data_IF_054621050526
#
_entry.id   IF_054621050526
#
_cell.length_a   1.000
_cell.length_b   1.000
_cell.length_c   1.000
_cell.angle_alpha   90.00
_cell.angle_beta   90.00
_cell.angle_gamma   90.00
#
_symmetry.space_group_name_H-M   'P 1'
#
loop_
_entity.id
_entity.type
_entity.pdbx_description
1 polymer ?
#
# COMPACT_ATOMS: atom_id res chain seq x y z
N UNK A 1 -33.49 26.92 -16.07
CA UNK A 1 -34.39 27.05 -14.96
C UNK A 1 -34.70 27.66 -14.73
N UNK A 2 -35.81 28.65 -14.87
CA UNK A 2 -36.27 30.13 -14.07
C UNK A 2 -36.70 29.56 -12.69
N UNK A 3 -36.05 30.48 -11.12
CA UNK A 3 -35.97 29.96 -9.67
C UNK A 3 -37.87 29.76 -9.50
N UNK A 4 -38.82 30.52 -10.15
CA UNK A 4 -40.19 30.37 -10.47
C UNK A 4 -40.72 29.23 -10.35
N UNK A 5 -39.84 28.65 -11.77
CA UNK A 5 -40.64 27.22 -12.06
C UNK A 5 -40.08 25.86 -11.14
N UNK A 6 -38.94 26.24 -10.27
CA UNK A 6 -38.62 24.98 -9.06
C UNK A 6 -39.46 25.52 -8.07
N UNK A 7 -40.01 26.63 -7.57
CA UNK A 7 -40.94 27.40 -6.53
C UNK A 7 -42.24 26.40 -6.91
N UNK A 8 -42.82 26.37 -8.40
CA UNK A 8 -44.03 26.04 -8.73
C UNK A 8 -43.74 24.29 -8.47
N UNK A 9 -42.80 23.98 -8.76
CA UNK A 9 -42.57 22.26 -8.46
C UNK A 9 -42.12 21.76 -7.01
N UNK A 10 -41.51 22.69 -6.33
CA UNK A 10 -42.00 22.20 -4.96
C UNK A 10 -43.20 22.95 -4.06
N UNK A 11 -43.80 23.68 -4.84
CA UNK A 11 -45.30 23.68 -4.29
C UNK A 11 -46.27 22.85 -4.63
N UNK A 12 -46.24 22.64 -5.79
CA UNK A 12 -46.86 21.23 -6.82
C UNK A 12 -46.54 19.89 -5.82
N UNK A 13 -44.94 19.81 -5.40
CA UNK A 13 -44.74 18.21 -4.39
C UNK A 13 -45.27 18.90 -2.49
N UNK A 14 -45.62 19.88 -2.31
CA UNK A 14 -46.03 19.90 -1.12
C UNK A 14 -47.62 20.00 -0.95
N UNK A 15 -48.31 19.85 -2.17
CA UNK A 15 -49.45 19.62 -2.33
C UNK A 15 -49.97 18.20 -2.57
N UNK A 16 -49.05 17.42 -3.24
CA UNK A 16 -48.85 16.07 -3.23
C UNK A 16 -48.78 15.46 -2.15
N UNK A 17 -47.52 15.95 -1.24
CA UNK A 17 -48.09 15.18 0.27
C UNK A 17 -48.55 15.66 1.04
N UNK A 18 -49.87 16.64 1.14
CA UNK A 18 -50.34 17.09 1.93
C UNK A 18 -52.00 16.77 1.79
N UNK A 19 -52.06 16.41 0.46
CA UNK A 19 -53.03 15.97 0.09
C UNK A 19 -53.47 13.69 -0.30
N UNK A 20 -52.23 13.37 0.11
CA UNK A 20 -52.70 11.96 0.25
C UNK A 20 -53.69 12.06 1.25
N UNK A 21 -55.17 10.94 1.17
CA UNK A 21 -56.26 10.40 2.22
C UNK A 21 -54.79 9.51 3.29
N UNK A 22 -55.56 10.37 4.89
CA UNK A 22 -54.87 9.73 5.90
C UNK A 22 -55.42 8.02 6.06
N UNK A 23 -56.45 7.34 5.19
CA UNK A 23 -56.56 6.06 4.86
C UNK A 23 -55.55 5.36 4.27
N UNK A 24 -54.81 5.80 3.48
CA UNK A 24 -54.01 4.98 2.79
C UNK A 24 -52.35 4.38 3.59
N UNK A 25 -52.28 5.81 4.10
CA UNK A 25 -50.75 5.54 5.18
C UNK A 25 -51.25 4.23 6.16
N UNK A 26 -52.73 4.10 6.90
CA UNK A 26 -53.04 2.82 7.58
C UNK A 26 -52.82 1.61 6.83
N UNK A 27 -53.56 1.99 5.24
CA UNK A 27 -53.57 0.08 5.01
C UNK A 27 -51.76 0.17 4.26
N UNK A 28 -50.90 0.66 4.00
CA UNK A 28 -49.42 0.86 3.60
C UNK A 28 -49.27 0.22 5.09
N UNK A 29 -49.29 0.49 6.09
CA UNK A 29 -48.24 0.09 7.04
C UNK A 29 -48.99 -1.29 7.66
N UNK A 30 -50.53 -1.65 7.64
CA UNK A 30 -50.54 -2.83 7.56
C UNK A 30 -50.25 -3.87 6.75
N UNK A 31 -50.22 -3.33 5.11
CA UNK A 31 -49.86 -4.33 4.49
C UNK A 31 -48.05 -4.39 4.72
N UNK A 32 -47.31 -3.37 5.13
CA UNK A 32 -45.75 -3.84 5.11
C UNK A 32 -45.72 -4.84 6.49
N UNK A 33 -46.47 -4.53 7.92
CA UNK A 33 -46.39 -5.68 8.49
C UNK A 33 -46.77 -6.91 8.21
N UNK A 34 -47.60 -7.24 7.20
CA UNK A 34 -47.84 -8.29 6.96
C UNK A 34 -47.17 -9.04 6.14
N UNK A 35 -47.21 -8.31 5.11
CA UNK A 35 -45.90 -8.80 4.36
C UNK A 35 -44.04 -9.07 4.84
N UNK A 36 -44.19 -8.50 5.57
CA UNK A 36 -42.80 -8.44 6.92
C UNK A 36 -43.44 -9.86 7.44
N UNK A 37 -44.16 -10.15 8.24
CA UNK A 37 -44.25 -11.40 9.17
C UNK A 37 -44.75 -12.50 8.04
N UNK A 38 -45.22 -12.43 6.71
CA UNK A 38 -44.92 -13.32 6.09
C UNK A 38 -43.59 -13.92 5.21
N UNK A 39 -42.53 -12.87 5.25
CA UNK A 39 -41.47 -13.23 4.85
C UNK A 39 -40.47 -13.53 6.08
N UNK A 40 -40.70 -12.82 7.03
CA UNK A 40 -40.20 -13.50 8.62
C UNK A 40 -40.83 -14.84 8.98
N UNK A 41 -42.08 -15.09 9.08
CA UNK A 41 -42.83 -16.41 10.00
C UNK A 41 -42.58 -17.39 9.05
N UNK A 42 -42.34 -17.71 7.43
CA UNK A 42 -42.38 -19.11 7.17
C UNK A 42 -40.91 -18.77 6.43
N UNK A 43 -40.08 -20.18 7.56
CA UNK A 43 -38.89 -20.60 7.09
C UNK A 43 -38.98 -20.19 5.48
N UNK A 44 -38.02 -20.32 4.90
CA UNK A 44 -37.35 -19.95 3.55
C UNK A 44 -37.91 -19.97 2.32
N UNK A 45 -39.37 -19.09 2.01
CA UNK A 45 -40.03 -18.84 1.18
C UNK A 45 -39.24 -17.94 -0.04
N UNK A 46 -38.26 -18.24 -0.71
CA UNK A 46 -37.89 -17.65 -1.63
C UNK A 46 -38.78 -17.35 -3.00
N UNK A 47 -39.95 -17.76 -2.75
CA UNK A 47 -41.41 -17.73 -3.76
C UNK A 47 -41.91 -16.18 -3.30
N UNK A 48 -41.66 -15.61 -2.66
CA UNK A 48 -41.96 -14.15 -2.53
C UNK A 48 -41.09 -13.37 -3.04
N UNK A 49 -39.70 -13.43 -3.40
CA UNK A 49 -38.95 -12.29 -3.51
C UNK A 49 -39.35 -12.24 -5.41
N UNK A 50 -39.82 -13.02 -5.79
CA UNK A 50 -39.96 -12.50 -7.63
C UNK A 50 -40.83 -11.19 -7.88
N UNK A 51 -41.88 -11.49 -6.53
CA UNK A 51 -43.50 -11.30 -6.92
C UNK A 51 -43.71 -9.04 -6.18
N UNK A 52 -42.80 -9.13 -5.49
CA UNK A 52 -42.18 -7.96 -4.61
C UNK A 52 -41.54 -7.09 -6.04
N UNK A 53 -42.33 -5.87 -5.57
CA UNK A 53 -42.12 -4.42 -6.66
C UNK A 53 -40.86 -3.58 -5.47
N UNK A 54 -40.29 -2.39 -6.65
CA UNK A 54 -39.44 -1.58 -6.11
C UNK A 54 -40.45 -0.95 -5.16
N UNK A 55 -41.15 -0.38 -5.78
CA UNK A 55 -42.08 0.59 -5.20
C UNK A 55 -42.84 -0.13 -3.94
N UNK A 56 -43.56 -1.17 -3.56
CA UNK A 56 -43.80 -1.84 -2.43
C UNK A 56 -42.39 -1.65 -1.19
N UNK A 57 -41.21 -2.48 -1.90
CA UNK A 57 -39.58 -2.13 -1.50
C UNK A 57 -39.53 -0.78 -0.81
N UNK A 58 -40.04 0.33 -1.46
CA UNK A 58 -39.31 1.74 -0.99
C UNK A 58 -40.98 2.21 -0.04
N UNK A 59 -42.33 2.02 -0.22
CA UNK A 59 -43.10 2.16 1.22
C UNK A 59 -42.68 1.47 2.71
N UNK A 60 -43.09 -0.11 2.04
CA UNK A 60 -41.97 -0.23 3.73
C UNK A 60 -40.89 -0.07 4.21
N UNK A 61 -39.57 0.66 3.19
CA UNK A 61 -38.53 0.75 3.82
C UNK A 61 -38.90 2.34 4.37
N UNK A 62 -39.86 2.92 3.94
CA UNK A 62 -40.02 4.53 4.19
C UNK A 62 -41.37 4.66 4.89
N UNK A 63 -42.22 3.59 5.63
CA UNK A 63 -42.62 3.63 6.54
C UNK A 63 -42.30 4.08 7.90
N UNK A 64 -42.97 4.85 8.89
CA UNK A 64 -42.03 5.45 9.63
C UNK A 64 -42.58 4.82 11.00
N UNK A 65 -43.72 4.51 10.98
CA UNK A 65 -44.67 3.30 12.01
C UNK A 65 -43.67 2.27 11.89
N UNK A 66 -42.93 1.49 11.60
CA UNK A 66 -42.62 -0.19 11.43
C UNK A 66 -41.26 0.15 12.30
N UNK A 67 -41.59 -0.76 12.93
CA UNK A 67 -40.14 -1.19 14.54
C UNK A 67 -38.53 -1.47 13.25
N UNK A 68 -37.75 -0.85 13.89
CA UNK A 68 -36.79 -0.75 12.84
C UNK A 68 -36.06 -2.15 13.19
N UNK A 69 -35.93 -2.91 13.99
CA UNK A 69 -35.40 -4.91 14.31
C UNK A 69 -36.59 -5.51 13.45
N UNK A 70 -37.82 -5.33 13.12
CA UNK A 70 -38.44 -6.17 11.96
C UNK A 70 -37.50 -5.51 10.24
N UNK A 71 -37.98 -4.52 10.18
CA UNK A 71 -37.04 -3.66 9.22
C UNK A 71 -35.81 -4.21 8.53
N UNK A 72 -34.83 -4.64 9.84
CA UNK A 72 -33.66 -4.79 9.78
C UNK A 72 -33.59 -6.58 9.14
N UNK A 73 -34.38 -7.53 10.04
CA UNK A 73 -34.46 -8.91 9.34
C UNK A 73 -35.22 -8.92 7.99
N UNK A 74 -35.77 -8.48 7.33
CA UNK A 74 -36.99 -8.05 6.57
C UNK A 74 -35.32 -7.91 5.45
N UNK A 75 -34.62 -6.82 5.66
CA UNK A 75 -33.99 -6.17 4.84
C UNK A 75 -32.84 -6.70 4.56
N UNK A 76 -31.86 -7.67 5.55
CA UNK A 76 -30.94 -8.70 5.80
C UNK A 76 -31.62 -9.89 4.81
N UNK A 77 -32.56 -9.86 4.92
CA UNK A 77 -33.22 -11.54 4.00
C UNK A 77 -33.31 -11.00 2.38
N UNK A 78 -33.49 -9.61 1.97
CA UNK A 78 -33.62 -9.02 0.53
C UNK A 78 -31.85 -9.38 0.14
N UNK A 79 -31.27 -8.49 1.31
CA UNK A 79 -30.02 -8.63 0.66
C UNK A 79 -29.21 -10.21 0.49
N UNK A 80 -29.91 -10.95 1.36
CA UNK A 80 -29.19 -12.33 1.16
C UNK A 80 -29.83 -12.81 0.28
N UNK A 81 -30.61 -12.55 -0.26
CA UNK A 81 -31.50 -13.08 -1.79
C UNK A 81 -31.56 -12.29 -2.71
N UNK A 82 -30.63 -11.34 -2.61
CA UNK A 82 -31.03 -10.58 -4.01
C UNK A 82 -31.16 -11.32 -5.71
N UNK A 83 -29.73 -12.26 -5.98
CA UNK A 83 -30.06 -12.97 -7.15
C UNK A 83 -31.29 -13.63 -7.47
N UNK A 84 -32.30 -13.46 -6.14
CA UNK A 84 -34.05 -13.76 -6.08
C UNK A 84 -34.71 -13.15 -6.75
N UNK A 85 -34.03 -11.76 -7.08
CA UNK A 85 -35.34 -10.76 -6.85
C UNK A 85 -35.17 -10.44 -8.40
N UNK A 86 -36.61 -9.88 -9.51
CA UNK A 86 -36.74 -9.49 -10.65
C UNK A 86 -35.80 -7.95 -10.70
N UNK A 87 -35.74 -7.38 -9.76
CA UNK A 87 -35.34 -5.85 -9.84
C UNK A 87 -34.30 -5.85 -8.21
N UNK A 88 -33.09 -4.72 -9.44
CA UNK A 88 -32.60 -3.95 -8.16
C UNK A 88 -33.07 -3.47 -7.43
N UNK A 89 -33.01 -3.85 -6.45
CA UNK A 89 -33.29 -2.37 -5.00
C UNK A 89 -32.92 -0.95 -5.80
N UNK A 90 -34.09 0.13 -5.69
CA UNK A 90 -34.19 1.61 -5.59
C UNK A 90 -33.38 2.21 -4.82
N UNK A 91 -32.22 3.08 -5.17
CA UNK A 91 -31.09 4.06 -4.22
C UNK A 91 -31.56 4.95 -3.41
N UNK A 92 -33.07 5.09 -2.93
CA UNK A 92 -33.70 6.04 -2.54
C UNK A 92 -34.26 5.12 -1.63
N UNK A 93 -34.78 3.71 -1.51
CA UNK A 93 -34.92 2.76 -0.83
C UNK A 93 -33.60 2.37 0.28
N UNK A 94 -32.81 2.21 -0.94
CA UNK A 94 -30.67 1.60 0.38
C UNK A 94 -30.25 2.70 0.94
N UNK A 95 -30.70 4.05 0.41
CA UNK A 95 -30.63 6.06 1.78
C UNK A 95 -31.28 5.55 2.74
N UNK A 96 -32.44 5.33 2.00
CA UNK A 96 -33.44 5.35 3.71
C UNK A 96 -33.32 4.34 4.28
N UNK A 97 -32.94 3.17 3.83
CA UNK A 97 -32.83 2.23 5.12
C UNK A 97 -31.27 1.90 5.46
N UNK A 98 -30.40 3.05 5.05
CA UNK A 98 -29.41 3.38 5.38
C UNK A 98 -29.51 4.49 6.70
N UNK A 99 -30.12 5.25 5.97
CA UNK A 99 -30.30 6.35 7.20
C UNK A 99 -31.36 5.69 9.13
N UNK A 100 -32.38 4.68 8.36
CA UNK A 100 -32.52 4.16 8.95
C UNK A 100 -31.97 3.56 9.92
N UNK A 101 -30.65 2.23 9.47
CA UNK A 101 -29.69 1.37 10.33
C UNK A 101 -29.41 2.22 11.00
N UNK A 102 -28.61 3.89 10.66
CA UNK A 102 -28.06 4.69 11.38
C UNK A 102 -28.68 5.13 12.94
N UNK A 103 -30.50 5.21 12.56
CA UNK A 103 -30.59 5.42 13.81
C UNK A 103 -31.02 4.02 14.90
N UNK A 104 -31.00 3.12 13.88
CA UNK A 104 -30.62 2.11 15.16
C UNK A 104 -29.52 1.94 15.75
N UNK A 105 -28.25 2.07 15.06
CA UNK A 105 -27.18 2.40 15.85
C UNK A 105 -26.47 1.06 15.18
N UNK A 106 -27.33 0.42 14.20
CA UNK A 106 -26.61 -0.76 13.08
C UNK A 106 -25.41 -0.56 12.40
N UNK A 107 -24.33 -0.24 12.87
CA UNK A 107 -23.70 0.79 11.61
C UNK A 107 -22.90 -0.38 10.70
N UNK A 108 -22.60 -1.08 11.40
CA UNK A 108 -22.04 -2.09 10.33
C UNK A 108 -22.49 -2.91 9.30
N UNK A 109 -23.92 -3.05 9.15
CA UNK A 109 -24.80 -3.04 8.07
C UNK A 109 -24.87 -2.29 7.08
N UNK A 110 -25.45 -1.06 7.79
CA UNK A 110 -25.13 0.35 7.23
C UNK A 110 -24.35 0.37 6.19
N UNK A 111 -23.24 0.35 6.10
CA UNK A 111 -22.06 0.32 6.05
C UNK A 111 -21.26 -0.55 4.88
N UNK A 112 -21.79 -1.94 5.22
CA UNK A 112 -22.21 -3.07 4.13
C UNK A 112 -22.85 -3.32 3.40
N UNK A 113 -23.64 -2.64 3.28
CA UNK A 113 -25.06 -2.02 2.45
C UNK A 113 -24.53 -0.98 1.43
N UNK A 114 -24.19 0.05 1.74
CA UNK A 114 -23.49 0.89 1.11
C UNK A 114 -22.26 0.24 0.18
N UNK A 115 -21.63 -0.46 0.62
CA UNK A 115 -20.34 -0.85 -0.31
C UNK A 115 -21.04 -1.83 -1.27
N UNK A 116 -22.01 -2.60 -0.58
CA UNK A 116 -22.63 -3.35 -1.60
C UNK A 116 -23.23 -3.05 -2.94
N UNK A 117 -23.17 -1.02 -2.71
CA UNK A 117 -24.16 -0.62 -4.31
C UNK A 117 -23.13 -0.66 -5.35
N UNK A 118 -22.69 -1.32 -6.35
CA UNK A 118 -22.45 -1.11 -7.64
C UNK A 118 -22.27 -0.15 -7.96
N UNK A 119 -23.76 0.76 -8.20
CA UNK A 119 -24.54 1.70 -8.64
C UNK A 119 -23.81 3.55 -8.42
N UNK A 120 -23.24 3.22 -7.39
CA UNK A 120 -22.65 4.89 -7.14
C UNK A 120 -22.37 5.46 -8.22
N UNK A 121 -21.67 4.90 -9.37
CA UNK A 121 -20.97 5.88 -10.46
C UNK A 121 -22.32 6.49 -11.40
N UNK A 122 -23.71 6.29 -11.59
CA UNK A 122 -24.63 7.32 -11.75
C UNK A 122 -25.10 8.42 -11.22
N UNK A 123 -24.99 8.39 -10.06
CA UNK A 123 -25.36 9.87 -9.11
C UNK A 123 -24.90 11.07 -8.88
N UNK A 124 -25.81 12.02 -9.16
CA UNK A 124 -25.24 13.44 -8.24
C UNK A 124 -25.32 13.83 -7.32
N UNK A 125 -24.26 13.94 -6.53
CA UNK A 125 -24.43 14.51 -5.07
C UNK A 125 -25.37 15.55 -4.01
N UNK A 126 -25.92 15.97 -5.35
CA UNK A 126 -26.78 16.94 -5.36
C UNK A 126 -27.96 16.41 -4.83
N UNK A 127 -28.99 15.42 -5.21
CA UNK A 127 -30.25 14.67 -5.11
C UNK A 127 -29.59 13.45 -3.65
N UNK A 128 -28.81 13.36 -3.36
CA UNK A 128 -28.04 12.70 -2.35
C UNK A 128 -28.29 13.20 -0.78
N UNK A 129 -27.58 14.80 -1.30
CA UNK A 129 -27.72 16.00 -0.21
C UNK A 129 -29.22 16.08 0.28
N UNK A 130 -29.97 16.49 -0.79
CA UNK A 130 -31.37 17.05 -0.76
C UNK A 130 -32.25 16.23 0.18
N UNK A 131 -31.77 14.56 -0.41
CA UNK A 131 -32.89 12.90 0.33
C UNK A 131 -31.90 13.47 1.73
N UNK A 132 -30.90 13.35 2.28
CA UNK A 132 -30.24 13.12 3.52
C UNK A 132 -30.56 14.56 4.19
N UNK A 133 -30.95 15.76 3.85
CA UNK A 133 -31.76 16.71 4.63
C UNK A 133 -32.80 17.14 4.72
N UNK A 134 -33.44 16.56 3.40
CA UNK A 134 -34.99 16.43 3.54
C UNK A 134 -35.74 15.53 5.40
N UNK A 135 -34.66 13.90 4.97
CA UNK A 135 -35.35 13.24 5.89
C UNK A 135 -35.24 13.63 7.22
N UNK A 136 -35.16 14.66 8.08
CA UNK A 136 -34.86 14.74 9.57
C UNK A 136 -34.18 14.08 10.36
N UNK A 137 -33.03 14.14 9.35
CA UNK A 137 -31.66 13.25 10.33
C UNK A 137 -30.96 13.85 11.31
N UNK A 138 -30.73 13.68 12.34
CA UNK A 138 -29.95 14.27 13.28
C UNK A 138 -28.39 14.64 12.85
N UNK A 139 -28.17 15.50 13.44
CA UNK A 139 -26.40 16.18 12.70
C UNK A 139 -25.69 15.59 12.44
N UNK A 140 -25.70 14.56 13.93
CA UNK A 140 -24.64 13.42 14.32
C UNK A 140 -25.07 12.33 13.49
N UNK A 141 -26.11 12.18 12.62
CA UNK A 141 -26.40 10.68 11.54
C UNK A 141 -25.85 11.27 10.63
N UNK A 142 -26.19 12.40 10.34
CA UNK A 142 -26.03 13.09 8.81
C UNK A 142 -24.41 12.88 8.52
N UNK A 143 -23.21 13.19 9.59
CA UNK A 143 -22.19 13.00 9.88
C UNK A 143 -22.08 11.61 9.40
N UNK A 144 -22.10 10.76 9.78
CA UNK A 144 -21.80 9.29 9.98
C UNK A 144 -22.03 8.92 8.26
N UNK A 145 -23.04 8.98 7.65
CA UNK A 145 -23.78 8.91 6.83
C UNK A 145 -22.37 9.57 4.86
N UNK A 146 -22.46 10.43 5.68
CA UNK A 146 -21.40 11.03 4.45
C UNK A 146 -20.09 10.35 4.90
N UNK A 147 -19.49 10.47 5.88
CA UNK A 147 -18.15 10.05 5.79
C UNK A 147 -18.23 8.40 5.60
N UNK A 148 -19.63 7.80 5.22
CA UNK A 148 -19.10 6.09 4.98
C UNK A 148 -19.98 6.19 3.32
N UNK A 149 -20.57 7.78 2.91
CA UNK A 149 -20.49 8.31 1.18
C UNK A 149 -18.97 8.21 0.53
N UNK A 150 -18.45 9.03 1.54
CA UNK A 150 -17.10 9.17 1.03
C UNK A 150 -15.88 7.95 0.63
N UNK A 151 -16.06 7.13 2.12
CA UNK A 151 -15.11 6.65 1.75
C UNK A 151 -15.45 5.37 0.81
N UNK A 152 -17.25 4.94 0.96
CA UNK A 152 -17.44 3.99 -0.73
C UNK A 152 -16.96 4.50 -1.92
N UNK A 153 -17.33 5.52 -2.36
CA UNK A 153 -17.12 6.53 -3.24
C UNK A 153 -15.03 6.36 -3.48
N UNK A 154 -14.58 6.62 -2.30
CA UNK A 154 -12.98 6.24 -2.54
C UNK A 154 -12.88 5.11 -2.96
N UNK A 155 -13.38 4.13 -2.22
CA UNK A 155 -13.10 2.86 -2.82
C UNK A 155 -13.69 1.84 -3.64
N UNK A 156 -14.36 2.85 -4.73
CA UNK A 156 -15.13 2.83 -5.87
C UNK A 156 -13.65 3.35 -7.07
N UNK A 157 -12.92 4.08 -6.80
CA UNK A 157 -12.30 5.10 -7.33
C UNK A 157 -13.15 5.93 -8.00
N UNK A 158 -13.84 6.59 -7.59
CA UNK A 158 -14.64 7.50 -7.90
C UNK A 158 -14.51 9.10 -7.23
N UNK A 159 -13.01 9.14 -6.91
CA UNK A 159 -12.21 10.45 -6.44
C UNK A 159 -12.94 11.37 -6.61
N UNK A 160 -13.67 12.21 -7.53
CA UNK A 160 -13.91 13.63 -7.69
C UNK A 160 -15.37 13.42 -6.63
N UNK A 161 -16.43 12.31 -6.88
CA UNK A 161 -17.62 12.61 -6.10
C UNK A 161 -16.71 12.35 -4.98
N UNK A 162 -16.00 11.57 -4.45
CA UNK A 162 -15.66 11.88 -2.88
C UNK A 162 -15.35 13.34 -2.36
N UNK A 163 -14.53 13.81 -3.07
CA UNK A 163 -13.83 15.51 -3.17
C UNK A 163 -15.14 16.14 -3.04
N UNK A 164 -16.45 15.91 -3.91
CA UNK A 164 -17.60 16.90 -3.70
C UNK A 164 -18.13 16.63 -2.82
N UNK A 165 -18.09 15.24 -2.19
CA UNK A 165 -18.96 15.23 -0.60
C UNK A 165 -18.52 16.30 0.21
N UNK A 166 -17.13 16.22 -0.07
CA UNK A 166 -16.15 16.95 0.88
C UNK A 166 -16.03 17.71 1.40
N UNK A 167 -16.29 18.55 -0.13
CA UNK A 167 -16.57 20.01 -0.15
C UNK A 167 -18.41 20.19 0.20
N UNK A 168 -19.44 19.32 0.29
CA UNK A 168 -20.09 19.63 0.46
C UNK A 168 -20.57 19.87 2.45
N UNK A 169 -19.90 18.74 2.93
CA UNK A 169 -19.90 18.88 4.14
C UNK A 169 -19.01 19.83 4.55
N UNK A 170 -18.03 20.66 4.38
CA UNK A 170 -17.12 21.32 4.68
C UNK A 170 -18.41 22.82 4.95
N UNK A 171 -18.92 23.10 3.37
CA UNK A 171 -19.91 23.88 2.93
C UNK A 171 -20.94 24.17 4.39
N UNK A 172 -21.41 22.92 4.38
CA UNK A 172 -22.62 22.89 5.55
C UNK A 172 -22.63 22.62 6.79
N UNK A 173 -20.94 22.38 7.32
CA UNK A 173 -20.22 22.63 8.94
C UNK A 173 -20.84 21.47 9.10
N UNK A 174 -20.59 20.42 8.20
CA UNK A 174 -20.96 18.80 9.06
C UNK A 174 -19.91 18.07 9.32
N UNK A 175 -19.56 17.68 10.34
CA UNK A 175 -18.57 16.88 10.96
C UNK A 175 -17.79 16.46 10.11
N UNK A 176 -16.69 16.31 9.84
CA UNK A 176 -15.95 15.28 8.65
C UNK A 176 -15.11 14.37 9.88
N UNK A 177 -14.79 13.28 9.67
CA UNK A 177 -13.91 12.46 10.49
C UNK A 177 -12.57 12.19 9.47
N UNK A 178 -11.57 12.95 10.64
CA UNK A 178 -10.15 12.63 10.00
C UNK A 178 -9.46 11.60 9.17
N UNK A 179 -10.02 10.02 9.95
CA UNK A 179 -9.57 8.94 9.54
C UNK A 179 -10.27 8.00 8.17
N UNK A 180 -11.40 8.94 7.99
CA UNK A 180 -12.20 8.87 6.50
C UNK A 180 -11.26 9.46 5.50
N UNK A 181 -10.92 10.73 6.01
CA UNK A 181 -10.36 11.68 4.78
C UNK A 181 -8.74 11.06 5.07
N UNK A 182 -8.16 10.10 5.88
CA UNK A 182 -6.72 9.44 5.52
C UNK A 182 -7.23 8.05 4.41
N UNK A 183 -8.10 7.97 4.72
CA UNK A 183 -8.61 6.45 3.80
C UNK A 183 -8.60 7.00 2.30
N UNK A 184 -8.96 7.81 2.36
CA UNK A 184 -9.37 8.47 0.87
C UNK A 184 -8.16 8.87 0.36
N UNK A 185 -6.99 9.67 0.88
CA UNK A 185 -5.70 10.06 0.63
C UNK A 185 -4.73 8.66 0.51
N UNK A 186 -4.78 8.09 1.00
CA UNK A 186 -4.41 6.28 0.71
C UNK A 186 -5.05 5.89 -0.35
N UNK A 187 -6.13 6.22 -1.35
CA UNK A 187 -6.60 5.70 -2.49
C UNK A 187 -6.36 6.30 -3.23
N UNK A 188 -6.01 7.36 -3.65
CA UNK A 188 -5.90 8.53 -4.09
C UNK A 188 -4.47 7.97 -4.62
N UNK A 189 -3.39 7.66 -3.31
CA UNK A 189 -2.01 7.42 -3.90
C UNK A 189 -2.21 6.42 -4.27
N UNK A 190 -2.61 5.19 -3.96
CA UNK A 190 -2.47 3.81 -4.62
C UNK A 190 -2.91 4.09 -5.75
N UNK A 191 -3.87 4.84 -6.43
CA UNK A 191 -4.43 4.53 -7.90
C UNK A 191 -3.67 5.85 -8.48
N UNK A 192 -2.55 6.28 -8.13
CA UNK A 192 -2.14 7.17 -9.28
C UNK A 192 -2.40 8.78 -9.22
N UNK A 193 -3.33 9.28 -8.28
CA UNK A 193 -4.02 10.77 -8.53
C UNK A 193 -3.08 11.20 -7.58
N UNK A 194 -2.09 11.36 -7.76
CA UNK A 194 -1.28 12.63 -6.57
C UNK A 194 -1.53 13.80 -6.72
N UNK A 195 -1.62 14.21 -7.74
CA UNK A 195 -2.48 15.66 -8.22
C UNK A 195 -4.04 15.96 -7.08
N UNK A 196 -4.51 15.09 -6.99
CA UNK A 196 -5.85 15.20 -6.74
C UNK A 196 -5.63 14.64 -4.97
N UNK A 197 -4.57 14.17 -4.53
CA UNK A 197 -3.91 13.72 -2.66
C UNK A 197 -4.01 15.14 -2.45
N UNK A 198 -3.12 15.75 -3.41
CA UNK A 198 -2.54 16.93 -2.82
C UNK A 198 -3.48 18.05 -2.50
N UNK A 199 -4.40 18.26 -3.79
CA UNK A 199 -5.75 19.23 -3.96
C UNK A 199 -6.44 18.98 -2.28
N UNK A 200 -6.98 17.30 -2.32
CA UNK A 200 -7.79 16.80 -1.07
C UNK A 200 -6.74 17.21 -0.23
N UNK A 201 -5.65 17.17 0.15
CA UNK A 201 -5.14 17.55 1.23
C UNK A 201 -4.91 18.72 2.01
N UNK A 202 -4.67 19.85 0.89
CA UNK A 202 -4.88 21.22 0.69
C UNK A 202 -6.60 21.68 1.62
N UNK A 203 -7.01 20.91 0.94
CA UNK A 203 -9.28 21.21 1.30
C UNK A 203 -9.32 21.12 2.85
N UNK A 204 -8.63 19.86 3.12
CA UNK A 204 -8.34 19.29 4.59
C UNK A 204 -7.72 20.05 5.52
N UNK A 205 -6.58 20.78 5.09
CA UNK A 205 -5.71 22.25 6.01
C UNK A 205 -6.98 22.88 6.24
N UNK A 206 -7.34 23.75 4.76
CA UNK A 206 -8.20 24.46 4.92
C UNK A 206 -9.57 24.36 5.77
N UNK A 207 -10.04 23.66 5.73
CA UNK A 207 -11.60 23.04 6.14
C UNK A 207 -11.36 22.97 8.06
N UNK A 208 -10.15 23.20 8.46
CA UNK A 208 -9.88 23.58 9.99
C UNK A 208 -10.17 21.53 10.40
N UNK A 209 -10.02 21.08 9.77
CA UNK A 209 -10.28 19.44 10.35
C UNK A 209 -8.84 19.50 11.18
N UNK A 210 -8.95 18.69 12.69
CA UNK A 210 -7.69 18.73 13.13
C UNK A 210 -7.03 17.12 12.22
N UNK A 211 -5.85 17.38 11.11
CA UNK A 211 -5.24 16.49 10.81
C UNK A 211 -4.22 16.00 11.43
N UNK A 212 -4.21 14.50 10.93
CA UNK A 212 -2.66 13.98 12.10
C UNK A 212 -1.65 13.83 10.83
N UNK A 213 -0.46 13.66 11.65
CA UNK A 213 1.14 13.28 11.18
C UNK A 213 1.06 12.46 10.32
N UNK A 214 0.39 11.55 10.42
CA UNK A 214 -0.07 10.27 9.38
C UNK A 214 -0.79 10.35 7.77
N UNK A 215 -1.76 11.56 8.54
CA UNK A 215 -2.10 11.86 6.84
C UNK A 215 -1.05 12.58 5.92
N UNK A 216 -0.55 13.64 7.02
CA UNK A 216 0.87 14.10 6.12
C UNK A 216 2.01 12.63 5.54
N UNK A 217 2.50 12.16 6.31
CA UNK A 217 3.13 11.02 5.84
C UNK A 217 2.54 10.16 4.68
N UNK A 218 1.39 9.71 4.88
CA UNK A 218 0.78 9.32 3.68
C UNK A 218 0.65 9.99 2.89
N UNK A 219 0.75 11.33 2.34
CA UNK A 219 0.91 11.87 1.01
C UNK A 219 1.67 12.20 0.60
N UNK A 220 3.08 12.21 1.42
CA UNK A 220 4.99 12.32 1.48
C UNK A 220 5.04 11.19 0.95
N UNK A 221 4.98 9.67 1.65
CA UNK A 221 5.12 8.02 0.79
C UNK A 221 4.30 8.16 -0.40
N UNK A 222 3.26 8.36 -0.50
CA UNK A 222 2.86 8.99 -2.07
C UNK A 222 4.14 9.57 -2.93
N UNK A 223 4.07 10.24 -2.91
CA UNK A 223 4.72 11.61 -3.62
C UNK A 223 6.05 11.16 -4.13
N UNK A 224 6.67 10.07 -2.69
CA UNK A 224 8.28 9.80 -2.89
C UNK A 224 7.96 8.65 -3.88
N UNK A 225 7.11 7.61 -3.66
CA UNK A 225 6.94 6.71 -4.75
C UNK A 225 6.67 7.32 -6.14
N UNK A 226 6.21 8.16 -6.83
CA UNK A 226 6.03 8.43 -7.71
C UNK A 226 7.47 9.34 -8.02
N UNK A 227 8.17 9.56 -7.35
CA UNK A 227 9.08 10.13 -7.75
C UNK A 227 9.32 11.85 -7.77
N UNK A 228 7.84 12.38 -7.19
CA UNK A 228 7.82 13.63 -7.03
C UNK A 228 8.63 14.36 -5.85
N UNK A 229 9.41 13.77 -5.58
CA UNK A 229 10.48 13.86 -4.05
C UNK A 229 10.53 15.37 -3.63
N UNK A 230 10.81 16.67 -4.75
CA UNK A 230 10.59 17.72 -3.95
C UNK A 230 9.38 18.30 -3.97
N UNK A 231 8.51 18.02 -4.69
CA UNK A 231 6.98 18.45 -3.78
C UNK A 231 6.25 18.13 -2.47
N UNK A 232 7.17 16.63 -2.14
CA UNK A 232 6.78 15.99 -0.60
C UNK A 232 7.69 16.99 0.41
N UNK A 233 9.10 17.29 -0.29
CA UNK A 233 9.97 18.12 0.56
C UNK A 233 9.01 19.61 0.91
N UNK A 234 8.90 20.22 0.25
CA UNK A 234 8.00 21.02 -0.11
C UNK A 234 6.83 21.26 1.19
N UNK A 235 5.84 20.08 0.35
CA UNK A 235 4.65 20.03 1.55
C UNK A 235 4.95 20.33 3.06
N UNK A 236 6.06 19.60 3.35
CA UNK A 236 6.98 19.44 4.78
C UNK A 236 7.43 20.51 5.23
N UNK A 237 8.00 21.25 4.63
CA UNK A 237 8.38 22.57 4.64
C UNK A 237 6.90 23.60 4.69
N UNK A 238 5.84 23.39 4.30
CA UNK A 238 5.21 24.26 4.46
C UNK A 238 3.90 24.19 5.55
N UNK A 239 4.14 22.67 5.78
CA UNK A 239 3.33 22.62 7.31
C UNK A 239 4.53 23.08 8.50
N UNK A 240 5.56 23.07 8.60
CA UNK A 240 6.72 23.03 9.23
C UNK A 240 6.48 25.04 9.64
N UNK A 241 6.44 25.57 8.27
CA UNK A 241 6.43 26.83 8.38
C UNK A 241 5.34 27.75 8.80
N UNK A 242 4.33 27.18 8.64
CA UNK A 242 3.01 28.08 8.53
C UNK A 242 1.87 27.60 10.11
N UNK A 243 2.79 27.05 11.04
CA UNK A 243 2.05 26.77 12.15
C UNK A 243 0.97 25.59 12.13
N UNK A 244 0.80 25.19 11.20
CA UNK A 244 -1.00 24.53 10.88
C UNK A 244 -0.87 23.49 11.92
N UNK A 245 0.08 23.47 13.20
CA UNK A 245 -0.19 22.12 14.09
C UNK A 245 -0.10 20.75 13.91
N UNK A 246 0.63 20.42 12.43
CA UNK A 246 1.32 19.33 12.16
C UNK A 246 2.49 19.27 12.00
N UNK A 247 3.04 18.72 13.08
CA UNK A 247 4.25 18.45 13.16
C UNK A 247 4.82 17.10 12.67
N UNK A 248 5.82 17.23 11.49
CA UNK A 248 6.57 16.54 11.21
C UNK A 248 7.33 15.22 11.95
N UNK A 249 7.21 13.96 12.21
CA UNK A 249 8.07 13.30 13.06
C UNK A 249 8.83 12.30 12.23
N UNK A 250 9.87 11.52 13.04
CA UNK A 250 11.01 10.80 12.42
C UNK A 250 10.32 9.83 11.30
N UNK A 251 9.04 9.37 11.56
CA UNK A 251 8.86 8.51 10.04
C UNK A 251 8.84 9.51 8.60
N UNK A 252 8.20 10.31 8.85
CA UNK A 252 7.83 11.43 7.75
C UNK A 252 9.04 12.23 7.31
N UNK A 253 10.32 12.03 7.62
CA UNK A 253 11.45 12.72 7.35
C UNK A 253 12.46 11.37 6.88
N UNK A 254 12.07 9.86 7.66
CA UNK A 254 12.72 8.85 6.85
C UNK A 254 12.16 8.78 5.51
N UNK A 255 10.27 8.96 5.50
CA UNK A 255 10.55 8.62 4.18
C UNK A 255 10.66 9.25 3.08
N UNK A 256 10.82 10.79 3.28
CA UNK A 256 12.17 11.36 2.43
C UNK A 256 13.19 11.03 1.92
N UNK A 257 13.88 10.86 3.06
CA UNK A 257 15.64 10.29 2.97
C UNK A 257 15.61 9.07 2.51
N UNK A 258 14.60 8.38 2.50
CA UNK A 258 14.61 7.29 2.00
C UNK A 258 14.51 7.23 0.47
N UNK A 259 13.06 7.90 -0.08
CA UNK A 259 13.33 7.92 -1.43
C UNK A 259 14.08 9.09 -1.86
N UNK A 260 15.02 9.84 -1.49
CA UNK A 260 15.90 10.60 -1.76
C UNK A 260 17.30 9.84 -2.24
N UNK A 261 17.54 8.41 -0.91
CA UNK A 261 19.16 7.84 -0.68
C UNK A 261 18.37 6.17 -1.94
N UNK A 262 17.25 6.03 -2.85
CA UNK A 262 17.25 4.92 -3.46
C UNK A 262 17.07 6.06 -4.93
N UNK A 263 17.11 7.14 -5.11
CA UNK A 263 17.40 8.16 -6.45
C UNK A 263 18.58 8.28 -6.26
N UNK A 264 19.07 8.55 -5.55
CA UNK A 264 20.55 9.28 -5.14
C UNK A 264 20.67 10.98 -5.70
N UNK A 265 19.39 11.67 -5.13
CA UNK A 265 19.18 12.65 -5.18
C UNK A 265 19.55 13.53 -4.24
N UNK A 266 20.86 13.50 -3.74
CA UNK A 266 21.63 14.04 -3.04
C UNK A 266 21.75 15.90 -2.83
N UNK A 267 20.82 16.73 -3.69
CA UNK A 267 20.83 17.77 -3.24
C UNK A 267 19.37 17.98 -2.64
N UNK A 268 18.34 17.41 -2.67
CA UNK A 268 16.73 17.17 -2.18
C UNK A 268 16.71 16.57 -0.39
N UNK A 269 18.10 15.50 -0.55
CA UNK A 269 18.36 14.36 0.85
C UNK A 269 18.94 16.06 1.49
N UNK A 270 19.84 16.72 0.98
CA UNK A 270 20.77 17.88 2.18
C UNK A 270 19.98 18.72 2.54
N UNK A 271 18.80 18.90 1.93
CA UNK A 271 17.45 20.12 2.30
C UNK A 271 16.98 19.61 3.16
N UNK A 272 16.03 18.67 2.55
CA UNK A 272 15.67 17.52 3.94
C UNK A 272 15.79 16.91 5.40
N UNK A 273 17.60 16.87 5.32
CA UNK A 273 18.36 16.42 6.32
C UNK A 273 18.62 18.16 7.18
N UNK A 274 18.56 19.39 6.48
CA UNK A 274 18.51 20.47 6.99
C UNK A 274 17.45 21.06 7.77
N UNK A 275 16.21 20.48 7.35
CA UNK A 275 14.55 20.38 7.89
C UNK A 275 14.74 19.83 8.59
N UNK A 276 15.01 18.34 8.88
CA UNK A 276 15.16 17.90 10.23
C UNK A 276 15.62 18.41 11.43
N UNK A 277 16.89 18.55 11.00
CA UNK A 277 17.97 19.76 12.20
C UNK A 277 17.43 20.60 13.01
N UNK A 278 16.70 21.70 11.90
CA UNK A 278 15.93 22.66 12.46
C UNK A 278 14.75 22.51 13.55
N UNK A 279 14.19 21.37 12.82
CA UNK A 279 12.86 21.08 13.74
C UNK A 279 13.45 19.97 15.13
N UNK A 280 14.40 20.14 14.98
CA UNK A 280 15.50 19.22 16.60
C UNK A 280 14.91 17.73 16.24
N UNK A 281 14.65 17.37 14.87
CA UNK A 281 14.49 15.94 15.10
C UNK A 281 15.89 14.76 15.29
N UNK A 282 15.97 13.93 15.91
CA UNK A 282 17.47 13.12 15.98
C UNK A 282 16.87 12.30 15.10
N UNK A 283 17.98 11.35 14.91
CA UNK A 283 18.90 10.58 13.47
C UNK A 283 17.80 9.51 14.50
N UNK A 284 17.26 8.42 13.84
CA UNK A 284 17.35 6.74 14.48
C UNK A 284 18.17 5.98 13.69
N UNK A 285 18.21 4.72 14.11
CA UNK A 285 19.12 3.61 13.52
C UNK A 285 18.64 3.17 11.87
N UNK A 286 17.34 3.28 11.91
CA UNK A 286 16.87 3.80 9.83
C UNK A 286 17.18 4.73 9.25
N UNK A 287 17.26 5.87 10.04
CA UNK A 287 17.93 7.45 9.16
C UNK A 287 19.04 6.62 8.72
N UNK A 288 20.30 6.68 9.76
CA UNK A 288 21.96 6.52 9.80
C UNK A 288 21.40 5.29 8.27
N UNK A 289 20.81 3.80 8.38
CA UNK A 289 20.85 2.68 7.64
C UNK A 289 20.23 3.58 6.08
N UNK A 290 19.60 4.70 5.88
CA UNK A 290 19.06 4.86 4.89
C UNK A 290 20.39 5.93 3.96
N UNK A 291 21.12 6.53 5.08
CA UNK A 291 21.87 7.07 4.53
C UNK A 291 23.12 6.09 4.12
N UNK A 292 23.49 5.64 4.93
CA UNK A 292 24.64 4.43 4.69
C UNK A 292 24.59 4.14 3.39
N UNK A 293 23.27 2.91 3.00
CA UNK A 293 22.80 2.92 2.16
C UNK A 293 22.95 3.36 1.25
N UNK A 294 22.37 4.74 1.06
CA UNK A 294 22.21 5.91 -0.50
C UNK A 294 23.42 6.07 -0.40
N UNK A 295 24.55 6.09 0.35
CA UNK A 295 26.14 7.13 -0.28
C UNK A 295 26.77 6.20 -0.78
N UNK A 296 26.71 4.36 0.34
CA UNK A 296 27.43 3.32 -0.40
C UNK A 296 26.60 2.71 -1.97
N UNK A 297 25.54 2.72 -2.07
CA UNK A 297 25.27 2.73 -3.12
C UNK A 297 25.29 3.42 -4.35
N UNK A 298 25.74 4.84 -4.34
CA UNK A 298 26.25 5.44 -5.45
C UNK A 298 27.73 5.94 -5.42
N UNK A 299 28.60 4.55 -4.28
CA UNK A 299 29.84 5.34 -4.37
C UNK A 299 30.36 6.24 -3.71
N UNK A 300 29.71 7.01 -2.87
CA UNK A 300 30.46 8.31 -1.78
C UNK A 300 30.81 7.69 -0.49
N UNK A 301 31.77 6.96 -0.61
CA UNK A 301 32.27 5.81 0.27
C UNK A 301 32.68 6.60 1.44
N UNK A 302 32.98 8.24 1.30
CA UNK A 302 33.86 8.79 1.91
C UNK A 302 32.12 9.38 3.24
N UNK A 303 31.34 9.46 2.79
CA UNK A 303 30.31 10.03 3.48
C UNK A 303 29.39 9.18 4.14
N UNK A 304 29.79 7.68 3.19
CA UNK A 304 28.67 6.73 4.01
C UNK A 304 29.28 6.05 5.42
N UNK A 305 31.19 6.40 5.32
CA UNK A 305 31.95 6.02 6.64
C UNK A 305 32.19 7.01 7.34
N UNK A 306 31.82 8.24 7.28
CA UNK A 306 31.48 9.55 8.07
C UNK A 306 30.09 9.46 8.74
N UNK A 307 29.32 8.86 8.48
CA UNK A 307 27.46 8.28 8.98
C UNK A 307 28.10 7.49 9.77
N UNK A 308 29.03 6.25 9.64
CA UNK A 308 29.27 5.34 10.81
C UNK A 308 30.18 6.17 11.87
N UNK A 309 30.99 6.83 11.69
CA UNK A 309 31.73 7.54 12.66
C UNK A 309 30.96 7.83 13.26
N UNK A 310 29.48 8.83 13.14
CA UNK A 310 28.78 9.82 14.06
C UNK A 310 27.93 9.05 14.81
N UNK A 311 27.52 7.31 14.59
CA UNK A 311 27.25 6.55 15.06
C UNK A 311 27.72 6.16 15.92
N UNK A 312 29.35 5.82 16.10
CA UNK A 312 29.93 5.21 17.12
C UNK A 312 30.20 6.77 17.50
N UNK A 313 30.23 7.95 17.44
CA UNK A 313 30.72 8.96 18.52
C UNK A 313 29.29 9.50 18.66
N UNK A 314 27.99 8.97 18.99
CA UNK A 314 26.90 9.69 19.36
C UNK A 314 26.23 7.77 20.53
N UNK A 315 27.43 6.93 20.52
CA UNK A 315 27.19 5.67 21.08
C UNK A 315 26.03 4.85 20.83
N UNK A 316 25.77 4.61 19.14
CA UNK A 316 24.91 3.76 19.01
C UNK A 316 25.98 2.46 18.52
N UNK A 317 25.69 1.00 18.74
CA UNK A 317 25.92 0.11 18.49
C UNK A 317 25.74 -0.26 17.18
N UNK A 318 26.98 -0.05 16.03
CA UNK A 318 27.02 -0.14 14.77
C UNK A 318 27.27 -1.89 14.38
N UNK A 319 26.07 -2.41 14.57
CA UNK A 319 25.77 -3.73 14.08
C UNK A 319 26.30 -4.44 12.32
N UNK A 320 26.55 -5.57 12.29
CA UNK A 320 27.15 -6.15 10.74
C UNK A 320 26.64 -5.52 10.25
N UNK A 321 25.04 -5.59 9.46
CA UNK A 321 24.30 -5.27 8.55
C UNK A 321 24.91 -3.59 8.15
N UNK A 322 25.32 -2.18 9.15
CA UNK A 322 26.01 -1.14 8.42
C UNK A 322 27.21 -1.62 8.22
N UNK A 323 28.32 -2.38 8.93
CA UNK A 323 29.26 -2.28 7.92
C UNK A 323 29.53 -3.60 6.67
N UNK A 324 28.35 -4.13 6.42
CA UNK A 324 27.92 -4.83 5.13
C UNK A 324 27.40 -3.93 4.19
N UNK A 325 26.91 -2.62 4.65
CA UNK A 325 26.03 -1.93 3.48
C UNK A 325 27.59 -1.14 2.78
N UNK A 326 28.54 -0.37 4.01
CA UNK A 326 29.84 0.20 3.71
C UNK A 326 30.95 -0.67 2.54
N UNK A 327 31.20 -1.93 3.29
CA UNK A 327 32.02 -3.21 2.50
C UNK A 327 31.36 -3.47 1.49
N UNK A 328 30.13 -3.96 0.74
CA UNK A 328 29.61 -3.51 -0.15
C UNK A 328 30.11 -2.47 -1.22
N UNK A 329 30.14 -1.96 -0.88
CA UNK A 329 29.96 -0.24 -1.41
C UNK A 329 31.64 -0.32 -1.95
N UNK A 330 32.76 -0.38 -1.00
CA UNK A 330 34.00 -0.78 -1.88
C UNK A 330 34.19 -1.71 -2.34
N UNK A 331 33.41 -2.90 -2.39
CA UNK A 331 33.31 -3.95 -3.15
C UNK A 331 33.48 -3.61 -4.72
N UNK A 332 32.48 -2.74 -4.68
CA UNK A 332 31.43 -2.28 -5.82
C UNK A 332 32.56 -1.00 -6.69
N UNK A 333 33.15 -0.58 -5.93
CA UNK A 333 34.33 0.72 -6.25
C UNK A 333 35.61 -0.18 -6.65
N UNK A 334 35.70 -1.41 -6.37
CA UNK A 334 37.06 -1.83 -6.76
C UNK A 334 38.22 -1.76 -5.32
N UNK A 335 37.94 -0.92 -4.52
CA UNK A 335 38.65 -0.53 -2.99
C UNK A 335 38.66 -1.80 -2.19
N UNK A 336 39.04 -3.14 -2.90
CA UNK A 336 39.31 -3.60 -1.61
C UNK A 336 40.03 -3.67 -0.60
N UNK A 337 40.79 -3.16 -0.57
CA UNK A 337 41.85 -2.89 0.88
C UNK A 337 41.09 -2.47 2.09
N UNK A 338 40.17 -1.45 1.38
CA UNK A 338 39.34 -0.95 2.42
C UNK A 338 38.15 -2.10 3.12
N UNK A 339 37.66 -2.54 1.99
CA UNK A 339 36.86 -3.42 2.26
C UNK A 339 37.18 -4.78 3.18
N UNK A 340 38.85 -4.69 3.24
CA UNK A 340 39.13 -6.10 4.47
C UNK A 340 39.70 -5.03 5.57
N UNK A 341 39.71 -3.80 5.51
CA UNK A 341 40.41 -2.96 7.07
C UNK A 341 38.91 -2.88 7.59
N UNK A 342 38.14 -2.84 6.94
CA UNK A 342 36.52 -2.95 7.49
C UNK A 342 36.27 -4.38 8.57
N UNK A 343 36.66 -5.54 8.27
CA UNK A 343 36.82 -6.85 8.34
C UNK A 343 37.76 -6.65 9.67
N UNK A 344 38.45 -5.93 10.03
CA UNK A 344 40.03 -5.81 10.67
C UNK A 344 39.03 -4.90 12.07
N UNK A 345 38.82 -3.83 11.64
CA UNK A 345 37.25 -2.82 12.66
C UNK A 345 36.51 -3.85 12.97
N UNK A 346 35.72 -4.57 12.92
CA UNK A 346 34.79 -5.27 13.11
C UNK A 346 35.70 -6.47 14.18
N UNK A 347 36.17 -6.78 14.04
CA UNK A 347 36.94 -8.30 14.72
C UNK A 347 37.35 -7.29 16.20
N UNK A 348 38.00 -5.96 15.91
CA UNK A 348 38.37 -5.52 16.96
C UNK A 348 37.38 -4.57 18.03
N UNK A 349 36.03 -4.49 17.44
CA UNK A 349 34.98 -3.93 17.96
C UNK A 349 34.29 -5.12 18.36
N UNK A 350 34.67 -6.12 18.24
CA UNK A 350 33.65 -8.07 18.64
C UNK A 350 32.37 -7.67 18.16
N UNK A 351 32.22 -7.23 16.35
CA UNK A 351 30.98 -7.18 16.37
C UNK A 351 31.39 -8.49 14.89
N UNK A 352 30.45 -9.47 15.27
CA UNK A 352 30.39 -10.72 14.71
C UNK A 352 30.73 -10.73 12.92
N UNK A 353 31.21 -11.19 12.16
CA UNK A 353 31.05 -11.34 10.60
C UNK A 353 29.64 -12.50 10.38
N UNK A 354 29.20 -12.16 9.06
CA UNK A 354 28.06 -12.98 8.57
C UNK A 354 28.57 -13.31 7.68
N UNK A 355 27.62 -14.25 6.80
CA UNK A 355 27.48 -14.69 5.49
C UNK A 355 27.67 -13.37 4.33
N UNK A 356 26.46 -12.73 4.40
CA UNK A 356 26.43 -11.59 3.75
C UNK A 356 27.91 -11.00 3.56
N UNK A 357 28.72 -10.56 4.83
CA UNK A 357 30.27 -9.81 4.96
C UNK A 357 31.18 -10.55 3.96
N UNK A 358 30.99 -12.20 4.20
CA UNK A 358 31.76 -12.70 3.12
C UNK A 358 31.48 -12.93 1.87
N UNK A 359 30.19 -12.97 1.48
CA UNK A 359 29.70 -12.90 0.25
C UNK A 359 29.88 -11.39 -0.35
N UNK A 360 29.99 -10.27 0.23
CA UNK A 360 30.54 -8.89 -0.55
C UNK A 360 31.67 -8.94 -0.32
N UNK A 361 32.41 -9.21 0.20
CA UNK A 361 34.30 -9.50 -0.24
C UNK A 361 34.24 -10.41 -1.03
N UNK A 362 33.67 -11.53 -1.18
CA UNK A 362 33.85 -12.64 -2.31
C UNK A 362 33.53 -11.57 -3.96
N UNK A 363 32.29 -11.50 -3.67
CA UNK A 363 31.73 -11.08 -4.91
C UNK A 363 32.65 -9.12 -5.46
N UNK A 364 33.84 -8.82 -4.33
CA UNK A 364 34.83 -8.04 -4.92
C UNK A 364 35.49 -8.34 -5.62
N UNK A 365 36.04 -9.60 -4.63
CA UNK A 365 37.16 -10.18 -5.38
C UNK A 365 36.80 -10.46 -6.83
N UNK A 366 36.22 -11.14 -6.69
CA UNK A 366 35.77 -11.47 -8.32
C UNK A 366 36.02 -10.77 -9.28
N UNK A 367 35.06 -9.42 -8.99
CA UNK A 367 35.54 -8.04 -10.09
C UNK A 367 36.48 -7.74 -10.15
N UNK A 368 37.66 -7.46 -8.89
CA UNK A 368 38.84 -7.37 -9.28
C UNK A 368 39.78 -8.17 -9.84
N UNK A 369 39.84 -9.35 -10.32
CA UNK A 369 39.91 -10.42 -10.99
C UNK A 369 40.65 -11.04 -9.70
N UNK A 370 41.24 -10.99 -8.00
CA UNK A 370 41.62 -11.68 -7.55
C UNK A 370 40.90 -13.11 -7.14
N UNK A 371 41.34 -13.84 -7.86
CA UNK A 371 40.57 -15.22 -7.92
C UNK A 371 41.16 -16.22 -6.62
N UNK A 372 42.78 -16.04 -6.65
CA UNK A 372 43.04 -17.17 -5.77
C UNK A 372 42.52 -16.30 -4.02
N UNK A 373 42.57 -15.28 -3.85
CA UNK A 373 41.77 -15.20 -2.89
C UNK A 373 40.51 -15.34 -2.56
N UNK A 374 40.00 -14.65 -3.82
CA UNK A 374 38.35 -15.10 -3.33
C UNK A 374 38.30 -16.81 -2.96
N UNK A 375 38.97 -17.93 -3.67
CA UNK A 375 39.01 -19.13 -3.50
C UNK A 375 39.53 -19.38 -1.79
N UNK A 376 40.52 -18.65 -1.62
CA UNK A 376 40.58 -18.93 -0.35
C UNK A 376 39.52 -18.36 0.99
N UNK A 377 39.06 -17.59 0.65
CA UNK A 377 38.07 -17.18 1.40
C UNK A 377 36.76 -18.28 1.05
N UNK A 378 36.20 -18.84 0.20
CA UNK A 378 35.26 -19.64 0.34
C UNK A 378 36.05 -21.08 1.30
N UNK A 379 36.77 -21.47 0.88
CA UNK A 379 37.38 -22.18 2.25
C UNK A 379 37.41 -21.64 3.44
N UNK A 380 37.89 -20.70 3.77
CA UNK A 380 37.34 -20.12 5.37
C UNK A 380 35.97 -20.28 5.24
N UNK A 381 34.97 -19.83 4.77
CA UNK A 381 33.79 -19.95 5.15
C UNK A 381 32.98 -21.62 5.52
N UNK A 382 33.77 -22.23 4.42
CA UNK A 382 33.36 -23.70 4.52
C UNK A 382 34.01 -24.10 5.87
N UNK A 383 35.33 -24.04 6.41
CA UNK A 383 35.72 -24.00 7.63
C UNK A 383 35.42 -23.45 8.61
N UNK A 384 34.74 -22.21 8.87
CA UNK A 384 33.86 -21.48 9.79
C UNK A 384 32.74 -22.20 9.60
N UNK A 385 32.10 -23.18 9.30
CA UNK A 385 30.60 -24.10 9.03
C UNK A 385 29.41 -23.13 8.59
N UNK A 386 29.96 -22.25 7.58
CA UNK A 386 28.92 -21.72 6.84
C UNK A 386 28.55 -22.55 5.50
N UNK A 387 27.40 -22.95 5.29
CA UNK A 387 26.79 -23.35 4.19
C UNK A 387 26.38 -22.64 3.16
N UNK A 388 27.31 -22.74 1.97
CA UNK A 388 26.97 -22.55 0.66
C UNK A 388 25.67 -23.14 -0.15
N UNK A 389 25.10 -22.29 -0.52
CA UNK A 389 23.49 -22.00 -1.07
C UNK A 389 24.10 -22.69 -2.37
N UNK A 390 23.07 -23.13 -3.55
CA UNK A 390 22.84 -23.16 -4.74
C UNK A 390 23.36 -21.81 -5.41
N UNK A 391 22.73 -20.82 -5.49
CA UNK A 391 22.92 -19.39 -5.39
C UNK A 391 24.52 -19.03 -5.29
N UNK A 392 24.91 -19.35 -4.30
CA UNK A 392 26.67 -18.69 -3.95
C UNK A 392 27.61 -19.79 -5.00
N UNK A 393 27.01 -21.13 -5.31
CA UNK A 393 27.69 -22.12 -6.11
C UNK A 393 27.63 -21.36 -7.27
N UNK A 394 26.25 -21.23 -8.17
CA UNK A 394 26.07 -20.98 -9.52
C UNK A 394 26.81 -19.95 -9.67
N UNK A 395 26.81 -18.00 -8.94
CA UNK A 395 27.29 -17.08 -8.62
C UNK A 395 29.17 -17.39 -8.96
N UNK A 396 29.50 -18.37 -8.07
CA UNK A 396 31.13 -18.87 -7.99
C UNK A 396 31.65 -19.31 -9.48
N UNK A 397 30.42 -20.21 -10.30
CA UNK A 397 30.85 -20.66 -11.84
C UNK A 397 31.22 -19.44 -12.38
N UNK A 398 29.98 -18.80 -12.54
CA UNK A 398 29.72 -17.43 -13.61
C UNK A 398 31.18 -16.89 -13.71
N UNK A 399 31.49 -16.73 -12.31
CA UNK A 399 32.48 -15.36 -11.65
C UNK A 399 33.65 -15.81 -12.48
N UNK A 400 33.98 -17.64 -12.18
CA UNK A 400 35.55 -18.08 -13.19
C UNK A 400 35.23 -18.37 -14.73
N UNK A 401 33.70 -18.41 -15.10
CA UNK A 401 33.37 -18.37 -16.43
C UNK A 401 33.32 -17.02 -17.12
N UNK A 402 33.24 -16.15 -16.72
CA UNK A 402 33.66 -14.81 -17.47
C UNK A 402 35.06 -14.18 -17.70
N UNK A 403 35.98 -14.51 -16.66
CA UNK A 403 37.20 -14.41 -16.64
C UNK A 403 37.95 -15.40 -17.65
N UNK A 404 37.63 -16.64 -18.03
CA UNK A 404 38.21 -17.67 -18.27
C UNK A 404 38.98 -18.62 -17.68
N UNK A 405 39.04 -18.59 -16.45
CA UNK A 405 39.29 -19.43 -15.08
C UNK A 405 38.20 -20.69 -15.70
N UNK A 406 38.15 -21.60 -16.69
CA UNK A 406 37.80 -22.74 -16.75
C UNK A 406 37.67 -23.69 -15.94
N UNK A 407 38.62 -24.00 -15.59
CA UNK A 407 39.40 -24.96 -14.92
C UNK A 407 38.56 -24.88 -13.17
N UNK A 408 38.39 -24.05 -12.36
CA UNK A 408 37.96 -23.80 -11.61
C UNK A 408 36.44 -23.68 -11.46
N UNK A 409 35.89 -23.20 -12.53
CA UNK A 409 34.77 -23.27 -13.08
C UNK A 409 33.64 -24.79 -12.78
N UNK A 410 34.71 -25.57 -13.63
CA UNK A 410 34.48 -27.04 -13.75
C UNK A 410 34.51 -27.82 -12.18
N UNK A 411 35.78 -27.45 -11.34
CA UNK A 411 35.68 -27.43 -10.29
C UNK A 411 34.47 -27.81 -9.16
N UNK A 412 34.21 -26.35 -8.79
CA UNK A 412 33.02 -25.51 -7.95
C UNK A 412 31.94 -26.81 -8.81
N UNK A 413 31.83 -26.28 -10.26
CA UNK A 413 30.47 -27.43 -10.26
C UNK A 413 30.64 -28.80 -9.82
N UNK A 414 31.44 -29.38 -9.78
CA UNK A 414 31.95 -30.78 -9.61
C UNK A 414 31.30 -30.68 -7.83
N UNK A 415 32.06 -29.47 -7.11
CA UNK A 415 31.83 -29.74 -5.75
C UNK A 415 30.36 -29.54 -5.17
N UNK A 416 29.65 -28.26 -6.38
CA UNK A 416 27.79 -28.29 -6.02
C UNK A 416 27.32 -29.39 -6.04
N UNK A 417 27.76 -30.79 -7.42
CA UNK A 417 26.63 -31.78 -7.54
C UNK A 417 26.95 -33.01 -6.24
N UNK A 418 28.02 -32.82 -5.31
CA UNK A 418 28.07 -33.43 -4.63
C UNK A 418 27.72 -33.08 -3.37
N UNK A 419 27.78 -31.78 -3.36
CA UNK A 419 26.69 -31.03 -2.17
C UNK A 419 25.24 -31.49 -2.11
N UNK A 420 24.83 -31.85 -3.45
CA UNK A 420 23.34 -32.21 -3.69
C UNK A 420 22.78 -31.07 -4.54
N UNK A 421 23.44 -29.94 -4.43
CA UNK A 421 22.92 -29.28 -5.61
C UNK A 421 23.12 -29.19 -6.94
N UNK A 422 22.27 -28.67 -8.07
CA UNK A 422 22.30 -28.78 -8.98
C UNK A 422 21.99 -27.56 -9.67
N UNK A 423 22.96 -26.74 -10.57
CA UNK A 423 22.79 -25.34 -11.13
C UNK A 423 21.62 -25.08 -12.16
N UNK A 424 20.97 -23.80 -12.23
CA UNK A 424 20.50 -23.72 -13.29
C UNK A 424 21.15 -24.09 -14.74
N UNK A 425 19.94 -24.18 -15.73
CA UNK A 425 19.93 -24.26 -16.82
C UNK A 425 20.92 -23.79 -17.45
N UNK A 426 21.23 -22.22 -17.40
CA UNK A 426 22.34 -21.60 -18.19
C UNK A 426 23.85 -21.50 -17.58
N UNK A 427 23.84 -21.78 -16.57
CA UNK A 427 25.22 -21.69 -16.09
C UNK A 427 26.48 -23.11 -16.35
N UNK A 428 24.90 -24.32 -16.09
CA UNK A 428 25.21 -25.74 -16.52
C UNK A 428 25.49 -25.76 -18.09
N UNK A 429 24.75 -25.00 -18.97
CA UNK A 429 25.33 -24.53 -20.94
C UNK A 429 26.40 -23.92 -20.51
N UNK A 430 27.12 -22.84 -20.15
CA UNK A 430 27.90 -22.51 -19.80
C UNK A 430 29.31 -23.00 -19.36
N UNK A 431 28.96 -23.68 -18.13
CA UNK A 431 30.04 -25.00 -18.33
C UNK A 431 30.68 -26.00 -19.05
N UNK A 432 29.40 -26.80 -20.06
CA UNK A 432 29.32 -27.70 -20.74
C UNK A 432 29.87 -26.72 -22.27
N UNK A 433 29.75 -25.56 -22.34
CA UNK A 433 30.71 -24.68 -23.37
C UNK A 433 32.23 -24.48 -22.73
N UNK A 434 32.23 -24.45 -21.23
CA UNK A 434 33.48 -24.16 -20.92
C UNK A 434 34.32 -25.67 -20.87
N UNK A 435 33.90 -26.64 -21.23
CA UNK A 435 34.41 -27.93 -21.28
C UNK A 435 34.75 -28.32 -22.45
N UNK A 436 33.99 -27.95 -23.51
CA UNK A 436 34.48 -28.31 -24.92
C UNK A 436 35.89 -27.39 -25.11
N UNK A 437 35.85 -26.13 -24.52
CA UNK A 437 37.01 -25.08 -24.52
C UNK A 437 38.06 -25.69 -24.16
N UNK A 438 37.91 -26.47 -23.09
CA UNK A 438 39.48 -27.15 -22.73
C UNK A 438 39.62 -28.46 -22.98
N UNK A 439 38.86 -28.81 -24.09
CA UNK A 439 39.32 -29.92 -24.79
C UNK A 439 38.88 -31.17 -24.04
N UNK A 440 37.99 -31.14 -22.62
CA UNK A 440 37.35 -31.99 -21.84
C UNK A 440 36.18 -32.50 -22.61
N UNK A 441 36.12 -33.11 -23.95
CA UNK A 441 35.09 -33.69 -24.64
C UNK A 441 34.16 -34.80 -23.84
N UNK A 442 34.55 -35.33 -23.35
CA UNK A 442 33.90 -37.01 -22.81
C UNK A 442 33.58 -36.77 -21.56
N UNK A 443 33.80 -35.43 -21.02
CA UNK A 443 33.15 -35.15 -19.70
C UNK A 443 31.84 -33.94 -20.06
N UNK A 444 31.82 -33.28 -21.19
CA UNK A 444 31.13 -32.29 -21.71
C UNK A 444 30.04 -33.19 -22.48
N UNK A 445 30.15 -34.06 -22.69
CA UNK A 445 29.47 -35.48 -23.47
C UNK A 445 28.19 -35.56 -22.23
N UNK A 446 29.11 -36.59 -21.44
CA UNK A 446 28.39 -37.13 -19.97
C UNK A 446 27.30 -36.02 -19.54
N UNK A 447 28.23 -34.89 -19.08
CA UNK A 447 27.13 -33.70 -18.42
C UNK A 447 26.23 -33.20 -19.18
N UNK A 448 26.29 -32.96 -21.06
CA UNK A 448 25.15 -33.03 -21.31
C UNK A 448 24.18 -33.99 -21.45
N UNK A 449 24.55 -35.03 -21.45
CA UNK A 449 23.66 -36.61 -21.18
C UNK A 449 22.55 -36.07 -19.83
N UNK A 450 23.01 -35.74 -18.71
CA UNK A 450 22.77 -35.62 -17.29
C UNK A 450 21.28 -34.22 -17.67
N UNK A 451 22.08 -33.38 -18.54
CA UNK A 451 21.27 -32.11 -18.56
C UNK A 451 19.71 -32.01 -19.76
N UNK A 452 19.66 -33.46 -20.48
CA UNK A 452 19.01 -33.51 -21.50
C UNK A 452 18.05 -34.64 -20.95
N UNK A 453 18.49 -34.93 -19.84
CA UNK A 453 18.14 -36.25 -18.74
C UNK A 453 16.80 -35.41 -17.85
N UNK A 454 17.55 -34.64 -17.25
CA UNK A 454 16.96 -33.65 -16.56
C UNK A 454 15.39 -32.68 -17.27
N UNK A 455 15.70 -32.18 -18.29
CA UNK A 455 14.74 -31.76 -18.68
C UNK A 455 14.93 -30.74 -19.27
N UNK A 456 14.60 -31.09 -20.70
CA UNK A 456 14.77 -29.01 -21.96
C UNK A 456 13.38 -28.80 -21.36
N UNK A 457 13.44 -27.55 -21.21
CA UNK A 457 12.03 -26.91 -21.66
C UNK A 457 11.35 -26.11 -22.89
N UNK A 458 10.13 -27.36 -22.91
CA UNK A 458 9.60 -27.02 -24.39
C UNK A 458 9.65 -25.61 -24.64
N UNK A 459 10.01 -25.45 -25.55
CA UNK A 459 10.40 -24.23 -26.41
C UNK A 459 8.74 -23.60 -26.65
N UNK A 460 8.38 -22.57 -25.49
CA UNK A 460 7.25 -21.65 -26.45
C UNK A 460 7.37 -20.57 -27.13
#
# INVERSE_FOLDING_TARGET
MSLQKFLQNLNTVKRCHNNLPKPHLHQAAKIGDATINAVLAGHRSTAILPKLTPTLVHLITSDPHLKTPKCIEFLSFLLKNQSLMSFELNFDAHLTLICRLARAKEFSLAEGILGSISNLKSFRYTILASFIENHAVSLRISSKVFNWLLKAYSDNQEFEKASEIFDHMVVNGIKINERTCTIHLIDLMKYDQCGLGLKFFNQMVKSGIQISVFSLTVLVDGLCKFGEVKRARELVEEMVSNNKGIKPNIITFNTLIEACTNRWNFEELNNVLAIMKQEGVDFTVDTFRFLIYGYSSNGRMREAERIIMEMHEKGYKVGTHFYNLIMSGHCRSGELEKAFSLVSEMNERHVWLDMDTYWSLFSGLCKVGQFEAANELVNLMQRKGFELDQVIFETLIECYLDEGVMEEAVSILSLMEVKGFFPDLAVYEKVICALFKLGRTEEAKSRLAVLIKRGSPKRS
#
